data_IF_031281256431
#
_entry.id   IF_031281256431
#
_cell.length_a   1.000
_cell.length_b   1.000
_cell.length_c   1.000
_cell.angle_alpha   90.00
_cell.angle_beta   90.00
_cell.angle_gamma   90.00
#
_symmetry.space_group_name_H-M   'P 1'
#
loop_
_entity.id
_entity.type
_entity.pdbx_description
1 polymer ?
#
# COMPACT_ATOMS: atom_id res chain seq x y z
N UNK A 1 0.77 17.85 12.91
CA UNK A 1 1.30 17.13 11.91
C UNK A 1 -0.44 16.09 11.85
N UNK A 2 -0.08 15.38 10.53
CA UNK A 2 -0.47 14.28 10.24
C UNK A 2 -0.27 12.72 9.85
N UNK A 3 -0.97 11.91 10.02
CA UNK A 3 -0.43 10.60 9.86
C UNK A 3 -1.17 10.00 8.56
N UNK A 4 -0.96 9.48 7.39
CA UNK A 4 -1.00 9.27 6.25
C UNK A 4 -0.83 7.47 6.08
N UNK A 5 -1.81 7.25 5.89
CA UNK A 5 -1.68 5.25 6.54
C UNK A 5 -2.63 5.12 5.06
N UNK A 6 -1.53 3.90 4.32
CA UNK A 6 -2.02 3.76 3.21
C UNK A 6 -1.78 2.19 3.00
N UNK A 7 -2.68 1.20 2.58
CA UNK A 7 -2.64 0.22 2.20
C UNK A 7 -2.00 -0.58 0.80
N UNK A 8 -1.34 -0.89 0.01
CA UNK A 8 -1.45 -1.28 -0.96
C UNK A 8 -0.95 -2.59 -1.50
N UNK A 9 -1.15 -2.81 -2.88
CA UNK A 9 -0.29 -4.15 -3.38
C UNK A 9 1.24 -3.91 -3.16
N UNK A 10 1.78 -5.28 -3.18
CA UNK A 10 3.38 -4.86 -2.92
C UNK A 10 3.83 -4.58 -4.42
N UNK A 11 3.48 -5.20 -5.25
CA UNK A 11 4.28 -4.61 -6.35
C UNK A 11 3.89 -2.42 -6.63
N UNK A 12 3.21 -1.88 -5.58
CA UNK A 12 3.34 -0.56 -5.77
C UNK A 12 4.66 0.14 -4.97
N UNK A 13 5.41 -0.57 -3.75
CA UNK A 13 6.00 0.12 -3.55
C UNK A 13 7.64 0.17 -3.99
N UNK A 14 7.58 -0.51 -5.25
CA UNK A 14 9.06 0.20 -5.75
C UNK A 14 8.76 1.60 -6.34
N UNK A 15 7.39 1.48 -7.37
CA UNK A 15 6.94 2.33 -7.67
C UNK A 15 6.63 3.94 -6.98
N UNK A 16 6.10 3.90 -5.59
CA UNK A 16 6.12 4.75 -4.43
C UNK A 16 7.68 5.51 -4.06
N UNK A 17 8.26 4.63 -3.83
CA UNK A 17 9.85 4.41 -3.57
C UNK A 17 10.11 5.76 -4.43
N UNK A 18 10.52 5.53 -6.25
CA UNK A 18 10.95 6.07 -6.87
C UNK A 18 10.31 7.62 -7.18
N UNK A 19 8.90 7.72 -7.27
CA UNK A 19 8.11 8.79 -7.06
C UNK A 19 8.46 9.80 -5.99
N UNK A 20 8.91 9.44 -4.82
CA UNK A 20 9.38 9.99 -3.56
C UNK A 20 10.20 10.76 -3.32
N UNK A 21 11.31 9.85 -4.19
CA UNK A 21 12.98 10.38 -4.26
C UNK A 21 13.12 11.21 -4.83
N UNK A 22 12.13 11.93 -5.47
CA UNK A 22 12.59 12.86 -6.32
C UNK A 22 11.77 13.99 -5.79
N UNK A 23 10.81 14.10 -4.14
CA UNK A 23 10.61 14.95 -3.79
C UNK A 23 11.45 16.00 -2.91
N UNK A 24 11.72 17.06 -3.17
CA UNK A 24 13.05 17.72 -2.16
C UNK A 24 12.38 17.78 -0.86
N UNK A 25 11.72 17.95 -0.03
CA UNK A 25 10.84 17.60 0.74
C UNK A 25 10.23 16.36 1.68
N UNK A 26 10.66 15.40 1.37
CA UNK A 26 9.75 13.87 1.38
C UNK A 26 10.25 13.54 2.78
N UNK A 27 9.14 13.62 3.95
CA UNK A 27 9.76 13.65 5.15
C UNK A 27 10.07 12.17 4.99
N UNK A 28 9.83 11.17 4.56
CA UNK A 28 9.95 9.45 4.45
C UNK A 28 9.10 8.88 4.53
N UNK A 29 9.18 7.72 4.47
CA UNK A 29 8.30 6.50 5.22
C UNK A 29 8.46 5.50 5.62
N UNK A 30 7.49 4.91 6.78
CA UNK A 30 7.53 3.22 7.45
C UNK A 30 6.48 2.27 6.53
N UNK A 31 7.48 1.45 6.16
CA UNK A 31 6.85 0.05 5.40
C UNK A 31 6.43 -1.00 6.29
N UNK A 32 5.31 -1.58 6.30
CA UNK A 32 4.91 -3.06 6.99
C UNK A 32 4.23 -3.90 6.22
N UNK A 33 4.61 -5.30 5.97
CA UNK A 33 3.77 -6.33 5.55
C UNK A 33 2.87 -6.27 6.12
N UNK A 34 1.56 -6.37 6.04
CA UNK A 34 -0.05 -6.71 6.29
C UNK A 34 -0.47 -7.53 5.73
N UNK A 35 -1.62 -8.40 6.05
CA UNK A 35 -2.65 -9.00 5.60
C UNK A 35 -4.06 -8.32 5.40
N UNK A 36 -4.89 -8.69 4.45
CA UNK A 36 -6.06 -7.61 4.48
C UNK A 36 -6.65 -8.49 3.31
N UNK A 37 -8.32 -8.28 3.38
CA UNK A 37 -9.31 -8.22 2.73
C UNK A 37 -9.65 -7.22 1.72
N UNK A 38 -9.67 -7.67 0.56
CA UNK A 38 -11.09 -6.28 -0.53
C UNK A 38 -11.94 -6.90 -1.02
N UNK A 39 -12.91 -6.58 -0.22
CA UNK A 39 -14.37 -7.16 -0.67
C UNK A 39 -15.40 -6.70 -1.94
N UNK A 40 -14.34 -6.09 -2.58
CA UNK A 40 -14.67 -5.78 -4.26
C UNK A 40 -14.07 -6.62 -5.05
N UNK A 41 -14.56 -7.36 -5.60
CA UNK A 41 -14.55 -8.37 -6.80
C UNK A 41 -13.83 -7.62 -7.86
N UNK A 42 -14.04 -6.24 -8.41
CA UNK A 42 -13.35 -5.57 -9.62
C UNK A 42 -12.41 -5.59 -9.29
N UNK A 43 -11.68 -4.90 -8.45
CA UNK A 43 -10.10 -5.20 -8.36
C UNK A 43 -9.48 -6.59 -7.07
N UNK A 44 -10.01 -7.71 -7.96
CA UNK A 44 -9.42 -8.56 -7.55
C UNK A 44 -8.73 -8.63 -8.63
N UNK A 45 -6.73 -9.38 -8.15
CA UNK A 45 -6.15 -9.36 -9.26
C UNK A 45 -6.58 -10.31 -10.32
N UNK A 46 -6.49 -10.44 -11.91
CA UNK A 46 -7.32 -11.55 -12.75
C UNK A 46 -6.19 -12.51 -12.31
N UNK A 47 -5.16 -12.63 -11.72
CA UNK A 47 -4.51 -14.18 -11.64
C UNK A 47 -5.10 -14.68 -10.00
N UNK A 48 -5.93 -15.62 -10.36
CA UNK A 48 -6.24 -16.51 -9.70
C UNK A 48 -6.84 -17.75 -10.55
N UNK A 49 -5.63 -18.20 -10.87
CA UNK A 49 -5.35 -19.36 -11.34
C UNK A 49 -5.20 -21.00 -10.20
N UNK A 50 -5.52 -20.67 -9.03
CA UNK A 50 -5.14 -21.23 -8.06
C UNK A 50 -6.61 -21.84 -7.29
N UNK A 51 -7.46 -22.56 -7.11
CA UNK A 51 -8.25 -22.93 -6.66
C UNK A 51 -8.35 -22.78 -4.87
N UNK A 52 -7.26 -23.03 -4.49
CA UNK A 52 -6.62 -22.99 -3.05
C UNK A 52 -7.35 -21.44 -2.25
N UNK A 53 -6.51 -20.42 -3.49
CA UNK A 53 -6.96 -18.65 -2.73
C UNK A 53 -7.95 -18.48 -2.75
N UNK A 54 -9.02 -19.08 -3.17
CA UNK A 54 -10.16 -18.71 -3.07
C UNK A 54 -10.84 -19.64 -0.94
N UNK A 55 -9.71 -20.10 -0.56
CA UNK A 55 -9.93 -20.23 1.19
C UNK A 55 -9.23 -19.36 1.63
N UNK A 56 -8.79 -18.20 1.52
CA UNK A 56 -7.85 -17.32 2.02
C UNK A 56 -8.48 -16.20 1.82
N UNK A 57 -9.13 -15.59 3.16
CA UNK A 57 -9.81 -14.60 3.44
C UNK A 57 -9.03 -13.37 3.05
N UNK A 58 -8.02 -13.03 3.51
CA UNK A 58 -7.19 -11.69 3.45
C UNK A 58 -5.60 -12.52 2.63
N UNK A 59 -5.08 -11.73 1.48
CA UNK A 59 -3.96 -11.15 0.79
C UNK A 59 -2.94 -10.62 1.69
N UNK A 60 -1.85 -10.34 1.07
CA UNK A 60 -0.67 -10.01 1.48
C UNK A 60 -0.61 -8.43 0.55
N UNK A 61 -0.27 -7.50 1.87
CA UNK A 61 -0.26 -6.25 1.30
C UNK A 61 0.97 -5.58 1.97
N UNK A 62 1.33 -4.36 1.64
CA UNK A 62 1.80 -3.27 2.16
C UNK A 62 1.10 -2.43 2.65
N UNK A 63 1.34 -2.06 4.44
CA UNK A 63 1.02 -0.80 5.02
C UNK A 63 2.22 0.42 4.72
N UNK A 64 2.25 1.59 3.79
CA UNK A 64 3.01 2.45 4.23
C UNK A 64 2.53 3.44 5.03
N UNK A 65 3.70 4.23 6.04
CA UNK A 65 3.17 4.98 7.10
C UNK A 65 3.65 6.69 6.67
N UNK A 66 3.26 7.48 6.40
CA UNK A 66 4.10 9.09 6.74
C UNK A 66 3.51 9.90 7.87
N UNK A 67 5.08 10.11 8.14
CA UNK A 67 4.19 11.79 9.46
C UNK A 67 4.53 12.61 8.48
N UNK A 68 3.80 13.81 8.34
CA UNK A 68 3.79 14.54 7.34
C UNK A 68 3.20 16.14 8.29
N UNK A 69 3.80 17.29 8.22
CA UNK A 69 3.22 18.67 8.11
C UNK A 69 2.26 18.64 7.63
N UNK A 70 1.40 19.52 8.63
CA UNK A 70 0.08 19.82 7.88
C UNK A 70 -0.24 20.30 6.58
N UNK A 71 0.49 21.48 5.85
CA UNK A 71 1.35 22.12 5.24
C UNK A 71 0.90 21.14 4.12
N UNK A 72 1.89 20.25 3.95
CA UNK A 72 2.04 18.99 2.69
C UNK A 72 0.91 17.77 2.65
N UNK A 73 0.05 17.92 3.12
CA UNK A 73 -1.34 16.61 3.43
C UNK A 73 -2.29 16.87 2.44
N UNK A 74 -2.31 18.12 1.31
CA UNK A 74 -3.44 18.48 0.59
C UNK A 74 -3.33 17.62 -0.89
#
# INVERSE_FOLDING_TARGET
MKEIKAVVQPTRIEKMRSAFRNLKQFPGMTVMKVQGCTGNEKQRPQRKEDPFDELNDYSNKMMVIILSPDHLVE
#
